data_IF_984304154191
#
_entry.id   IF_984304154191
#
_cell.length_a   1.000
_cell.length_b   1.000
_cell.length_c   1.000
_cell.angle_alpha   90.00
_cell.angle_beta   90.00
_cell.angle_gamma   90.00
#
_symmetry.space_group_name_H-M   'P 1'
#
loop_
_entity.id
_entity.type
_entity.pdbx_description
1 polymer ?
#
# COMPACT_ATOMS: atom_id res chain seq x y z
N UNK A 1 -15.89 49.97 -49.07
CA UNK A 1 -17.55 50.18 -48.78
C UNK A 1 -17.39 49.65 -47.28
N UNK A 2 -17.37 50.56 -46.39
CA UNK A 2 -17.13 49.80 -44.71
C UNK A 2 -18.42 50.00 -44.27
N UNK A 3 -18.78 48.23 -43.55
CA UNK A 3 -19.63 48.32 -42.91
C UNK A 3 -19.72 47.80 -41.70
N UNK A 4 -19.39 48.51 -40.27
CA UNK A 4 -19.40 48.50 -38.84
C UNK A 4 -20.20 48.10 -38.85
N UNK A 5 -20.48 46.57 -38.31
CA UNK A 5 -21.52 45.72 -37.04
C UNK A 5 -21.30 46.13 -35.75
N UNK A 6 -22.07 46.55 -35.15
CA UNK A 6 -22.79 47.36 -34.16
C UNK A 6 -22.81 46.68 -33.47
N UNK A 7 -21.71 46.48 -32.03
CA UNK A 7 -21.79 45.23 -30.85
C UNK A 7 -22.90 46.11 -29.75
N UNK A 8 -23.88 45.17 -29.49
CA UNK A 8 -25.32 45.29 -28.79
C UNK A 8 -24.52 45.37 -27.57
N UNK A 9 -24.23 46.68 -26.37
CA UNK A 9 -23.91 46.30 -25.02
C UNK A 9 -25.31 45.80 -24.26
N UNK A 10 -24.89 44.70 -23.71
CA UNK A 10 -25.60 43.85 -22.79
C UNK A 10 -25.44 44.60 -21.68
N UNK A 11 -26.59 45.03 -21.33
CA UNK A 11 -27.12 45.15 -19.71
C UNK A 11 -26.98 44.72 -18.73
N UNK A 12 -26.20 44.25 -18.04
CA UNK A 12 -26.02 43.71 -16.32
C UNK A 12 -27.68 43.56 -15.73
N UNK A 13 -28.32 42.28 -15.46
CA UNK A 13 -29.07 42.32 -15.18
C UNK A 13 -29.01 42.89 -13.29
N UNK A 14 -30.03 43.32 -12.24
CA UNK A 14 -29.43 43.96 -11.45
C UNK A 14 -29.65 42.49 -10.12
N UNK A 15 -29.22 42.39 -9.10
CA UNK A 15 -28.87 41.22 -8.04
C UNK A 15 -29.76 41.99 -7.02
N UNK A 16 -30.65 40.65 -6.66
CA UNK A 16 -31.31 40.71 -5.59
C UNK A 16 -30.94 40.98 -4.36
N UNK A 17 -31.70 42.14 -3.28
CA UNK A 17 -31.01 42.66 -2.26
C UNK A 17 -30.74 41.05 -1.36
N UNK A 18 -29.89 41.61 -0.44
CA UNK A 18 -29.73 40.62 0.86
C UNK A 18 -30.17 40.97 2.21
N UNK A 19 -30.55 40.13 3.22
CA UNK A 19 -31.41 40.33 3.90
C UNK A 19 -30.58 40.64 4.86
N UNK A 20 -31.11 41.21 5.99
CA UNK A 20 -30.01 41.98 6.99
C UNK A 20 -30.11 40.83 7.96
N UNK A 21 -29.14 40.42 8.81
CA UNK A 21 -29.00 39.73 9.83
C UNK A 21 -29.95 39.96 11.29
N UNK A 22 -30.65 38.75 11.67
CA UNK A 22 -31.39 39.00 12.96
C UNK A 22 -30.68 39.42 14.08
N UNK A 23 -30.40 40.20 15.14
CA UNK A 23 -29.74 40.11 16.03
C UNK A 23 -30.05 38.79 17.54
N UNK A 24 -28.95 38.78 17.99
CA UNK A 24 -28.53 38.00 19.38
C UNK A 24 -29.96 38.65 20.13
N UNK A 25 -30.17 37.43 21.01
CA UNK A 25 -30.63 37.95 22.31
C UNK A 25 -30.60 36.92 23.32
N UNK A 26 -29.67 37.76 24.23
CA UNK A 26 -29.38 37.28 25.45
C UNK A 26 -30.13 38.14 26.72
N UNK A 27 -30.89 37.57 27.58
CA UNK A 27 -30.97 38.55 28.68
C UNK A 27 -31.64 37.10 29.67
N UNK A 28 -30.52 36.43 30.74
CA UNK A 28 -30.62 36.72 31.92
C UNK A 28 -31.46 36.35 32.67
N UNK A 29 -31.45 35.61 34.32
CA UNK A 29 -32.18 36.03 35.09
C UNK A 29 -31.22 34.61 36.78
N UNK A 30 -29.94 35.38 36.72
CA UNK A 30 -29.19 35.19 38.07
C UNK A 30 -30.08 34.66 39.25
N UNK A 31 -29.96 33.60 39.90
CA UNK A 31 -29.90 33.75 41.51
C UNK A 31 -28.50 33.21 42.29
N UNK A 32 -27.96 34.20 43.10
CA UNK A 32 -27.30 34.22 44.39
C UNK A 32 -26.61 32.47 44.36
N UNK A 33 -25.25 33.09 45.06
CA UNK A 33 -24.24 32.58 45.44
C UNK A 33 -24.20 32.76 47.13
N UNK A 34 -24.16 31.63 47.74
CA UNK A 34 -22.41 32.07 48.72
C UNK A 34 -21.93 31.18 48.71
N UNK A 35 -20.75 31.93 48.99
CA UNK A 35 -18.91 31.02 49.23
C UNK A 35 -18.96 31.12 50.37
N UNK A 36 -18.21 29.28 50.66
CA UNK A 36 -17.77 29.22 52.18
C UNK A 36 -16.16 28.17 51.68
N UNK A 37 -15.03 28.55 52.04
CA UNK A 37 -13.68 28.38 51.49
C UNK A 37 -13.21 27.80 53.23
N UNK A 38 -12.24 26.79 52.38
CA UNK A 38 -11.32 25.91 53.98
C UNK A 38 -11.84 24.76 54.95
N UNK A 39 -11.12 23.91 54.18
CA UNK A 39 -10.12 23.02 54.88
C UNK A 39 -9.65 21.59 54.53
N UNK A 40 -8.31 21.70 54.26
CA UNK A 40 -7.50 20.95 54.08
C UNK A 40 -8.04 19.32 54.82
N UNK A 41 -7.90 17.98 54.15
CA UNK A 41 -7.81 16.62 54.88
C UNK A 41 -6.37 16.09 53.44
N UNK A 42 -5.68 15.90 54.15
CA UNK A 42 -4.50 14.96 53.39
C UNK A 42 -4.84 13.67 53.33
N UNK A 43 -4.72 12.92 51.85
CA UNK A 43 -5.07 11.54 52.31
C UNK A 43 -3.75 11.01 51.47
N UNK A 44 -2.94 10.32 52.77
CA UNK A 44 -1.72 9.48 51.71
C UNK A 44 -2.06 8.14 51.42
N UNK A 45 -1.70 7.78 50.07
CA UNK A 45 -1.50 6.51 49.54
C UNK A 45 0.19 6.18 49.70
N UNK A 46 0.12 4.98 50.65
CA UNK A 46 1.47 4.56 50.44
C UNK A 46 1.83 3.54 49.51
N UNK A 47 2.67 3.53 48.63
CA UNK A 47 3.94 2.59 47.53
C UNK A 47 3.94 1.41 48.60
N UNK A 48 3.28 0.22 47.74
CA UNK A 48 3.87 -1.06 47.81
C UNK A 48 4.51 -1.79 46.72
N UNK A 49 5.54 -2.71 47.70
CA UNK A 49 7.00 -2.88 47.32
C UNK A 49 6.71 -4.38 46.34
N UNK A 50 7.67 -4.69 45.51
CA UNK A 50 6.82 -5.97 44.48
C UNK A 50 7.87 -7.01 45.04
N UNK A 51 7.23 -8.11 44.73
CA UNK A 51 7.14 -9.15 45.57
C UNK A 51 8.17 -10.07 44.41
N UNK A 52 9.14 -11.26 45.16
CA UNK A 52 10.26 -12.01 44.57
C UNK A 52 9.84 -12.98 43.67
N UNK A 53 10.42 -13.36 42.63
CA UNK A 53 10.19 -14.28 41.95
C UNK A 53 10.50 -15.54 42.23
N UNK A 54 10.07 -16.48 42.11
CA UNK A 54 10.40 -17.92 42.73
C UNK A 54 10.81 -18.79 41.42
N UNK A 55 12.24 -19.37 41.62
CA UNK A 55 13.02 -19.95 40.66
C UNK A 55 12.46 -21.13 40.56
N UNK A 56 11.80 -21.52 39.71
CA UNK A 56 11.55 -23.46 40.01
C UNK A 56 11.22 -24.03 38.42
N UNK A 57 11.86 -25.06 37.72
CA UNK A 57 11.36 -25.94 37.17
C UNK A 57 11.69 -25.48 35.04
N UNK A 58 12.70 -26.01 35.12
CA UNK A 58 13.24 -26.45 33.53
C UNK A 58 11.84 -27.55 33.25
N UNK A 59 11.40 -27.87 32.05
CA UNK A 59 11.12 -28.49 31.43
C UNK A 59 12.06 -29.11 30.08
N UNK A 60 12.35 -30.37 30.00
CA UNK A 60 13.47 -30.76 28.99
C UNK A 60 12.33 -31.74 27.92
N UNK A 61 13.16 -31.59 26.45
CA UNK A 61 12.38 -33.00 25.27
C UNK A 61 11.72 -32.20 24.88
N UNK A 62 11.34 -32.81 23.42
CA UNK A 62 12.38 -33.05 22.45
C UNK A 62 11.76 -32.53 21.09
N UNK A 63 13.21 -32.49 20.42
CA UNK A 63 12.43 -32.07 18.82
C UNK A 63 12.13 -33.21 17.96
N UNK A 64 11.42 -33.22 16.58
CA UNK A 64 11.24 -34.29 15.79
C UNK A 64 12.24 -34.10 14.65
N UNK A 65 12.73 -35.20 14.66
CA UNK A 65 13.73 -35.50 13.17
C UNK A 65 12.46 -35.81 11.93
N UNK A 66 12.61 -34.66 11.29
CA UNK A 66 12.14 -35.00 9.69
C UNK A 66 13.09 -35.12 8.50
N UNK A 67 13.07 -36.06 8.40
CA UNK A 67 13.53 -37.00 6.78
C UNK A 67 14.08 -35.78 6.23
N UNK A 68 15.38 -35.34 5.20
CA UNK A 68 15.17 -34.51 3.86
C UNK A 68 15.13 -35.68 2.58
N UNK A 69 14.72 -35.87 1.88
CA UNK A 69 14.52 -36.72 0.52
C UNK A 69 15.43 -36.11 -0.48
N UNK A 70 16.08 -37.40 -0.96
CA UNK A 70 16.48 -36.97 -1.98
C UNK A 70 16.54 -36.14 -3.30
N UNK A 71 17.09 -35.26 -3.90
CA UNK A 71 16.80 -35.20 -5.09
C UNK A 71 17.71 -35.21 -6.36
N UNK A 72 17.63 -36.05 -7.34
CA UNK A 72 18.73 -37.07 -8.43
C UNK A 72 19.48 -36.02 -9.31
N UNK A 73 20.38 -36.03 -9.07
CA UNK A 73 21.61 -35.44 -9.93
C UNK A 73 21.34 -35.80 -11.21
N UNK A 74 21.64 -34.77 -12.11
CA UNK A 74 21.61 -34.61 -13.33
C UNK A 74 23.18 -34.16 -14.11
N UNK A 75 23.97 -35.35 -14.32
CA UNK A 75 24.61 -35.03 -15.22
C UNK A 75 24.59 -33.96 -16.56
N UNK A 76 26.02 -33.61 -16.88
CA UNK A 76 26.54 -32.72 -17.95
C UNK A 76 27.56 -32.39 -18.17
N UNK A 77 28.70 -32.86 -19.42
CA UNK A 77 29.82 -33.08 -18.99
C UNK A 77 30.50 -32.07 -19.78
N UNK A 78 31.98 -31.73 -19.62
CA UNK A 78 32.81 -31.39 -20.27
C UNK A 78 33.11 -30.63 -21.54
N UNK A 79 34.53 -29.84 -21.86
CA UNK A 79 35.43 -29.77 -23.03
C UNK A 79 35.74 -28.04 -22.76
N UNK A 80 36.78 -27.57 -22.86
CA UNK A 80 38.41 -28.39 -23.00
C UNK A 80 39.41 -27.18 -23.03
N UNK A 81 40.41 -27.26 -22.20
CA UNK A 81 41.25 -26.55 -21.56
C UNK A 81 42.14 -25.16 -22.40
N UNK A 82 42.49 -24.09 -21.80
CA UNK A 82 43.96 -23.94 -22.15
C UNK A 82 44.59 -22.69 -21.57
N UNK A 83 45.53 -23.05 -20.69
CA UNK A 83 46.43 -22.05 -20.30
C UNK A 83 47.69 -21.09 -21.35
N UNK A 84 48.37 -20.99 -21.02
CA UNK A 84 49.95 -20.86 -19.98
C UNK A 84 50.55 -19.30 -19.37
N UNK A 85 51.83 -19.49 -18.85
CA UNK A 85 52.25 -19.57 -17.66
C UNK A 85 53.24 -18.00 -18.12
N UNK A 86 54.00 -17.97 -17.22
CA UNK A 86 55.24 -16.81 -16.42
C UNK A 86 55.90 -15.46 -17.41
N UNK A 87 56.48 -14.70 -17.30
CA UNK A 87 57.79 -14.35 -16.79
C UNK A 87 58.10 -13.34 -15.98
N UNK A 88 59.09 -13.46 -14.86
CA UNK A 88 60.17 -12.79 -13.93
C UNK A 88 60.83 -11.99 -14.68
N UNK A 89 61.21 -10.64 -14.20
CA UNK A 89 62.41 -9.78 -13.91
C UNK A 89 63.32 -9.59 -12.91
N UNK A 90 64.43 -9.75 -12.52
CA UNK A 90 64.75 -9.37 -11.30
C UNK A 90 66.35 -8.74 -11.75
N UNK A 91 66.45 -7.41 -10.90
CA UNK A 91 68.13 -6.98 -11.06
C UNK A 91 68.34 -6.08 -9.88
N UNK A 92 69.20 -5.51 -9.12
CA UNK A 92 70.41 -5.71 -9.11
C UNK A 92 70.82 -5.83 -7.36
N UNK A 93 72.27 -6.28 -7.38
CA UNK A 93 73.20 -6.02 -6.44
C UNK A 93 74.34 -4.98 -6.64
N UNK A 94 75.03 -4.40 -5.86
CA UNK A 94 76.14 -4.77 -5.72
C UNK A 94 76.71 -4.57 -3.91
N UNK A 95 77.57 -5.38 -3.63
CA UNK A 95 78.54 -4.95 -2.62
C UNK A 95 78.72 -4.06 -1.84
N UNK A 96 79.20 -4.28 -0.21
CA UNK A 96 80.39 -4.03 0.24
C UNK A 96 80.69 -4.38 1.78
N UNK A 97 81.66 -5.05 2.00
CA UNK A 97 82.08 -4.58 3.88
C UNK A 97 81.86 -5.15 4.74
N UNK A 98 82.17 -6.41 5.42
CA UNK A 98 82.39 -6.42 6.63
C UNK A 98 82.49 -5.27 7.83
N UNK A 99 81.79 -4.99 8.89
CA UNK A 99 81.91 -4.78 10.07
C UNK A 99 81.17 -5.23 11.21
N UNK A 100 81.69 -6.08 12.35
CA UNK A 100 81.17 -6.25 13.29
C UNK A 100 80.51 -4.76 14.34
N UNK A 101 79.77 -5.01 15.02
CA UNK A 101 79.56 -5.34 16.42
C UNK A 101 78.08 -4.99 16.90
N UNK A 102 78.31 -5.92 18.38
CA UNK A 102 77.25 -5.62 19.46
C UNK A 102 75.73 -5.34 19.13
N UNK A 103 74.83 -6.38 19.60
CA UNK A 103 73.55 -6.47 20.27
C UNK A 103 73.05 -4.62 21.00
N UNK A 104 71.90 -4.06 20.42
CA UNK A 104 71.36 -3.62 21.43
C UNK A 104 69.76 -3.59 20.98
N UNK A 105 68.90 -3.43 21.48
CA UNK A 105 67.52 -3.50 21.32
C UNK A 105 67.27 -2.76 21.86
N UNK A 106 65.72 -1.94 20.80
CA UNK A 106 64.93 -0.19 21.25
C UNK A 106 64.33 -0.61 20.00
N UNK A 107 62.85 -0.73 20.13
CA UNK A 107 62.03 -1.00 19.51
C UNK A 107 61.31 0.34 19.01
N UNK A 108 60.44 0.61 17.79
CA UNK A 108 59.12 1.15 17.84
C UNK A 108 58.38 1.15 16.24
N UNK A 109 58.28 -0.43 15.99
CA UNK A 109 57.08 -0.79 14.75
C UNK A 109 56.08 0.47 14.96
N UNK A 110 55.49 1.01 14.24
CA UNK A 110 54.69 1.78 14.23
C UNK A 110 52.85 1.47 14.06
N UNK A 111 52.54 0.65 15.20
CA UNK A 111 51.39 0.42 14.97
C UNK A 111 49.70 1.42 15.01
N UNK A 112 49.47 1.72 13.59
CA UNK A 112 48.46 2.08 13.42
C UNK A 112 47.00 1.99 14.58
N UNK A 113 47.33 2.99 15.35
CA UNK A 113 45.87 3.50 16.61
C UNK A 113 45.10 3.94 16.54
N UNK A 114 44.05 3.53 15.89
CA UNK A 114 42.31 4.09 15.37
C UNK A 114 42.26 4.56 17.32
N UNK A 115 41.42 5.79 17.60
CA UNK A 115 41.34 6.40 18.71
C UNK A 115 39.32 6.03 19.09
N UNK A 116 39.23 5.61 19.74
CA UNK A 116 38.06 5.80 19.91
C UNK A 116 37.45 6.70 21.43
N UNK A 117 36.81 7.50 22.14
CA UNK A 117 36.07 8.03 22.95
C UNK A 117 34.81 7.00 24.06
N UNK A 118 35.51 7.05 24.64
CA UNK A 118 34.58 6.27 26.19
C UNK A 118 34.33 7.70 27.00
N UNK A 119 32.85 8.11 27.24
CA UNK A 119 33.09 8.90 28.94
C UNK A 119 33.49 8.41 30.01
N UNK A 120 34.42 9.01 30.83
CA UNK A 120 34.34 9.48 31.90
C UNK A 120 34.52 8.15 33.28
N UNK A 121 36.05 7.94 32.85
CA UNK A 121 36.65 7.94 34.53
C UNK A 121 37.76 7.03 33.26
N UNK A 122 38.96 7.56 33.44
CA UNK A 122 39.93 6.81 32.92
C UNK A 122 40.86 7.19 31.43
N UNK A 123 41.43 8.21 31.81
CA UNK A 123 42.60 8.75 30.25
C UNK A 123 43.91 7.87 30.13
N UNK A 124 43.66 6.55 29.54
CA UNK A 124 44.65 6.06 28.69
C UNK A 124 43.94 5.13 27.50
N UNK A 125 44.82 4.98 26.47
CA UNK A 125 44.32 4.26 25.29
C UNK A 125 44.06 2.39 25.81
N UNK A 126 43.09 1.58 25.51
CA UNK A 126 42.59 0.45 26.19
C UNK A 126 43.73 0.14 25.07
N UNK A 127 44.29 -1.46 25.54
CA UNK A 127 45.44 -2.08 24.93
C UNK A 127 44.48 -2.93 24.31
N UNK A 128 44.03 -2.55 22.99
CA UNK A 128 43.10 -3.62 22.37
C UNK A 128 44.25 -4.50 21.13
N UNK A 129 44.43 -6.03 21.49
CA UNK A 129 45.32 -6.74 20.41
C UNK A 129 44.55 -6.66 19.02
N UNK A 130 44.95 -6.78 18.01
CA UNK A 130 44.60 -6.85 16.69
C UNK A 130 43.43 -7.70 16.24
N UNK A 131 43.52 -8.94 17.09
CA UNK A 131 42.20 -10.02 17.80
C UNK A 131 41.28 -9.36 17.89
N UNK A 132 41.56 -8.61 19.27
CA UNK A 132 40.22 -7.93 20.13
C UNK A 132 39.64 -6.81 19.10
N UNK A 133 40.57 -6.15 18.39
CA UNK A 133 39.86 -5.05 17.49
C UNK A 133 38.96 -5.79 16.13
N UNK A 134 39.55 -6.85 15.70
CA UNK A 134 39.26 -7.43 14.48
C UNK A 134 37.61 -8.27 14.75
N UNK A 135 37.75 -8.47 16.37
CA UNK A 135 36.37 -8.87 16.88
C UNK A 135 35.25 -7.71 16.83
N UNK A 136 35.84 -6.97 17.86
CA UNK A 136 35.00 -5.65 18.05
C UNK A 136 34.03 -5.32 15.90
N UNK A 137 35.05 -4.92 15.39
CA UNK A 137 34.93 -5.04 14.05
C UNK A 137 33.81 -5.66 13.04
N UNK A 138 33.96 -6.90 13.54
CA UNK A 138 32.74 -8.31 13.36
C UNK A 138 31.50 -8.00 14.28
N UNK A 139 31.74 -7.52 15.04
CA UNK A 139 30.44 -7.62 15.90
C UNK A 139 29.88 -6.34 15.57
N UNK A 140 30.68 -5.10 15.28
CA UNK A 140 29.77 -4.07 14.44
C UNK A 140 29.35 -4.19 13.32
N UNK A 141 29.84 -5.05 12.64
CA UNK A 141 29.16 -5.58 10.82
C UNK A 141 28.16 -6.33 11.28
N UNK A 142 28.06 -7.11 12.07
CA UNK A 142 27.12 -8.35 12.52
C UNK A 142 25.82 -7.08 13.33
N UNK A 143 25.79 -6.18 13.77
CA UNK A 143 24.80 -5.68 14.43
C UNK A 143 24.42 -4.42 13.53
N UNK A 144 25.15 -4.06 12.60
CA UNK A 144 24.58 -3.24 11.36
C UNK A 144 23.92 -4.22 10.19
N UNK A 145 24.28 -5.42 10.04
CA UNK A 145 23.81 -6.73 9.74
C UNK A 145 22.26 -6.90 10.38
N UNK A 146 22.04 -7.12 11.70
CA UNK A 146 20.78 -6.85 11.89
C UNK A 146 19.92 -6.09 12.43
N UNK A 147 20.53 -4.92 11.91
CA UNK A 147 19.74 -3.71 11.93
C UNK A 147 18.98 -3.53 10.61
N UNK A 148 19.94 -3.68 10.02
CA UNK A 148 19.22 -3.88 8.34
C UNK A 148 18.01 -4.67 7.69
N UNK A 149 18.58 -6.15 8.37
CA UNK A 149 17.54 -7.33 8.53
C UNK A 149 16.26 -6.38 9.29
N UNK A 150 16.03 -6.19 10.02
CA UNK A 150 15.39 -6.05 11.19
C UNK A 150 14.62 -4.49 10.38
N UNK A 151 14.88 -3.42 9.69
CA UNK A 151 14.52 -2.78 8.83
C UNK A 151 13.90 -3.47 7.66
N UNK A 152 14.43 -4.16 6.95
CA UNK A 152 13.71 -4.97 6.37
C UNK A 152 12.58 -5.68 6.50
N UNK A 153 12.48 -6.67 7.32
CA UNK A 153 11.69 -7.91 7.88
C UNK A 153 10.36 -6.22 8.30
N UNK A 154 10.57 -5.31 9.14
CA UNK A 154 9.75 -4.16 9.31
C UNK A 154 8.92 -3.56 8.46
N UNK A 155 9.32 -3.55 7.07
CA UNK A 155 9.00 -3.40 5.94
C UNK A 155 8.27 -3.86 5.04
N UNK A 156 8.70 -5.58 5.07
CA UNK A 156 8.04 -6.33 4.58
C UNK A 156 6.40 -6.92 5.39
N UNK A 157 6.97 -6.67 6.72
CA UNK A 157 5.91 -6.70 7.76
C UNK A 157 4.65 -5.49 7.61
N UNK A 158 5.39 -4.00 7.52
CA UNK A 158 4.19 -2.95 6.67
C UNK A 158 3.48 -3.28 5.35
N UNK A 159 4.31 -4.35 4.39
CA UNK A 159 3.39 -4.92 3.18
C UNK A 159 2.95 -5.92 3.26
N UNK A 160 3.19 -6.66 4.09
CA UNK A 160 2.12 -8.47 4.56
C UNK A 160 1.00 -8.09 5.12
N UNK A 161 1.94 -7.79 6.68
CA UNK A 161 1.31 -7.44 7.92
C UNK A 161 -0.12 -6.23 7.47
N UNK A 162 -0.86 -6.10 6.77
CA UNK A 162 -1.87 -6.59 6.95
C UNK A 162 -2.56 -7.85 6.89
N UNK A 163 -2.43 -8.68 7.63
CA UNK A 163 -3.57 -9.50 8.39
C UNK A 163 -5.21 -9.03 7.92
N UNK A 164 -4.99 -8.59 6.57
CA UNK A 164 -6.36 -8.19 5.90
C UNK A 164 -7.68 -8.96 6.99
N UNK A 165 -8.63 -8.20 7.77
CA UNK A 165 -9.39 -8.91 7.99
C UNK A 165 -10.12 -9.44 6.23
N UNK A 166 -10.45 -10.46 6.37
CA UNK A 166 -11.22 -10.80 4.85
C UNK A 166 -12.20 -9.78 4.40
N UNK A 167 -11.52 -8.23 4.15
CA UNK A 167 -12.45 -7.16 3.74
C UNK A 167 -13.50 -7.66 3.24
N UNK A 168 -14.51 -7.34 4.60
CA UNK A 168 -16.08 -7.88 4.08
C UNK A 168 -17.08 -6.86 3.62
N UNK A 169 -17.76 -6.70 2.65
CA UNK A 169 -18.60 -5.85 2.16
C UNK A 169 -19.26 -5.10 2.94
N UNK A 170 -19.05 -4.10 3.07
CA UNK A 170 -20.10 -3.19 3.66
C UNK A 170 -21.83 -3.73 3.80
N UNK A 171 -22.13 -3.85 5.47
CA UNK A 171 -23.07 -4.77 5.47
C UNK A 171 -24.56 -3.86 5.10
N UNK A 172 -24.48 -2.62 5.37
CA UNK A 172 -25.55 -1.72 4.43
C UNK A 172 -25.60 -1.65 2.74
N UNK A 173 -24.94 -2.51 2.05
CA UNK A 173 -24.92 -1.82 0.75
C UNK A 173 -25.54 -3.29 0.30
N UNK A 174 -26.71 -3.97 -0.17
CA UNK A 174 -26.87 -4.38 -1.08
C UNK A 174 -26.54 -4.80 -2.45
N UNK A 175 -25.64 -5.35 -2.92
CA UNK A 175 -25.18 -6.06 -4.12
C UNK A 175 -25.49 -7.09 -4.84
N UNK A 176 -25.97 -7.23 -6.22
CA UNK A 176 -26.01 -5.92 -6.91
C UNK A 176 -27.41 -4.93 -7.16
N UNK A 177 -27.09 -4.16 -7.59
CA UNK A 177 -27.80 -2.86 -7.16
C UNK A 177 -29.23 -3.06 -8.97
N UNK A 178 -30.33 -3.41 -8.30
CA UNK A 178 -31.22 -3.93 -8.81
C UNK A 178 -32.60 -2.68 -9.54
N UNK A 179 -31.67 -1.78 -9.10
CA UNK A 179 -33.37 -0.39 -9.87
C UNK A 179 -32.44 1.06 -9.46
N UNK A 180 -33.01 1.52 -10.43
CA UNK A 180 -32.45 3.13 -10.82
C UNK A 180 -32.26 3.72 -9.16
N UNK A 181 -33.14 3.71 -8.55
CA UNK A 181 -33.04 4.75 -7.05
C UNK A 181 -31.96 4.09 -6.24
N UNK A 182 -31.73 2.62 -6.29
CA UNK A 182 -30.63 2.00 -5.43
C UNK A 182 -29.28 2.67 -6.22
N UNK A 183 -28.81 2.90 -7.30
CA UNK A 183 -28.09 3.44 -7.72
C UNK A 183 -27.80 5.17 -7.33
N UNK A 184 -28.66 5.82 -7.26
CA UNK A 184 -28.71 7.14 -6.67
C UNK A 184 -28.32 6.97 -5.17
N UNK A 185 -28.99 5.90 -4.29
CA UNK A 185 -28.91 5.46 -2.79
C UNK A 185 -27.43 5.08 -3.00
N UNK A 186 -26.90 4.70 -3.39
CA UNK A 186 -25.36 4.13 -3.52
C UNK A 186 -23.97 5.02 -3.98
N UNK A 187 -24.63 6.19 -4.40
CA UNK A 187 -23.64 7.13 -4.78
C UNK A 187 -23.59 8.08 -4.34
N UNK A 188 -24.87 8.57 -3.33
CA UNK A 188 -25.03 9.29 -1.81
C UNK A 188 -24.05 8.85 -0.83
N UNK A 189 -23.86 7.56 -1.03
CA UNK A 189 -23.71 6.81 0.47
C UNK A 189 -21.85 6.84 0.01
N UNK A 190 -21.35 6.49 -1.20
CA UNK A 190 -20.53 6.85 -1.62
C UNK A 190 -19.76 8.49 -1.64
N UNK A 191 -20.97 9.51 -1.20
CA UNK A 191 -20.13 10.63 -1.06
C UNK A 191 -20.63 11.22 -0.54
N UNK A 192 -20.82 10.35 1.29
CA UNK A 192 -20.59 10.97 2.46
C UNK A 192 -19.30 10.56 2.95
N UNK A 193 -18.35 11.33 3.76
CA UNK A 193 -17.42 11.11 4.56
C UNK A 193 -17.43 10.06 5.62
N UNK A 194 -18.72 9.33 6.13
CA UNK A 194 -18.56 9.41 6.74
C UNK A 194 -18.27 7.97 6.50
N UNK A 195 -18.64 7.40 5.92
CA UNK A 195 -18.73 5.98 4.91
C UNK A 195 -17.17 5.43 4.64
N UNK A 196 -16.22 6.84 5.03
CA UNK A 196 -14.92 6.14 4.39
C UNK A 196 -14.05 5.04 4.88
N UNK A 197 -14.24 4.49 5.69
CA UNK A 197 -13.73 3.35 6.23
C UNK A 197 -14.52 2.02 5.48
N UNK A 198 -15.94 2.22 5.30
CA UNK A 198 -16.41 1.06 4.75
C UNK A 198 -16.05 1.16 3.14
N UNK A 199 -16.01 2.31 2.66
CA UNK A 199 -15.70 1.99 0.96
C UNK A 199 -14.13 1.62 0.73
N UNK A 200 -13.35 1.78 1.62
CA UNK A 200 -11.89 1.11 1.55
C UNK A 200 -12.15 -0.53 1.95
N UNK A 201 -13.23 -1.14 2.53
CA UNK A 201 -13.35 -2.01 2.65
C UNK A 201 -14.44 -3.12 1.39
N UNK A 202 -15.07 -2.08 0.93
CA UNK A 202 -15.85 -2.49 -0.47
C UNK A 202 -14.40 -2.38 -1.27
N UNK A 203 -13.72 -1.52 -1.80
CA UNK A 203 -12.55 -1.51 -2.54
C UNK A 203 -11.98 -3.05 -2.47
N UNK A 204 -11.37 -3.36 -1.59
CA UNK A 204 -10.55 -4.34 -0.81
C UNK A 204 -11.37 -5.64 -1.01
N UNK A 205 -12.99 -5.88 -0.51
CA UNK A 205 -13.74 -6.85 -1.20
C UNK A 205 -13.75 -6.98 -2.81
N UNK A 206 -14.05 -5.96 -3.51
CA UNK A 206 -14.06 -5.96 -4.99
C UNK A 206 -12.40 -6.00 -5.43
N UNK A 207 -11.43 -5.60 -4.84
CA UNK A 207 -10.06 -5.83 -5.48
C UNK A 207 -9.92 -6.96 -5.46
N UNK A 208 -10.43 -8.11 -4.31
CA UNK A 208 -10.03 -9.72 -3.89
C UNK A 208 -10.86 -10.52 -5.28
N UNK A 209 -11.69 -10.15 -6.18
CA UNK A 209 -12.85 -10.38 -7.53
C UNK A 209 -11.34 -10.95 -8.05
N UNK A 210 -11.37 -12.31 -8.42
CA UNK A 210 -10.24 -12.90 -9.05
C UNK A 210 -10.36 -12.58 -10.98
N UNK A 211 -9.42 -12.24 -11.70
CA UNK A 211 -9.54 -12.52 -12.99
C UNK A 211 -8.41 -12.27 -13.86
N UNK A 212 -7.75 -12.89 -14.82
CA UNK A 212 -6.16 -13.40 -15.49
C UNK A 212 -5.50 -11.98 -16.18
N UNK A 213 -7.13 -10.76 -16.01
CA UNK A 213 -6.63 -9.60 -16.98
C UNK A 213 -7.27 -8.84 -16.65
N UNK A 214 -7.03 -7.21 -16.75
CA UNK A 214 -7.85 -6.18 -16.20
C UNK A 214 -8.99 -6.06 -16.73
N UNK A 215 -9.28 -6.40 -18.35
CA UNK A 215 -10.58 -6.64 -19.08
C UNK A 215 -11.51 -7.47 -17.99
N UNK A 216 -10.87 -9.16 -17.26
CA UNK A 216 -11.80 -10.00 -16.80
C UNK A 216 -12.12 -9.26 -14.90
N UNK A 217 -10.99 -8.62 -14.72
CA UNK A 217 -10.77 -8.19 -13.48
C UNK A 217 -12.37 -6.94 -13.40
N UNK A 218 -12.48 -6.26 -14.17
CA UNK A 218 -13.37 -4.80 -14.60
C UNK A 218 -14.97 -5.27 -14.45
N UNK A 219 -14.88 -6.82 -15.16
CA UNK A 219 -16.16 -7.09 -15.67
C UNK A 219 -16.34 -7.68 -14.96
N UNK A 220 -15.99 -8.42 -13.80
CA UNK A 220 -16.26 -9.30 -12.93
C UNK A 220 -16.88 -8.54 -11.31
N UNK A 221 -16.19 -7.53 -11.64
CA UNK A 221 -16.21 -6.35 -10.70
C UNK A 221 -17.69 -5.58 -11.11
N UNK A 222 -18.09 -5.53 -12.20
CA UNK A 222 -19.19 -4.76 -12.43
C UNK A 222 -20.40 -5.68 -12.32
N UNK A 223 -20.56 -7.01 -12.59
CA UNK A 223 -21.13 -7.82 -12.66
C UNK A 223 -21.20 -8.54 -11.09
N UNK A 224 -20.13 -8.00 -10.15
CA UNK A 224 -21.40 -8.10 -9.09
C UNK A 224 -21.94 -6.87 -8.46
N UNK A 225 -22.05 -5.52 -8.87
CA UNK A 225 -22.09 -4.31 -8.76
C UNK A 225 -23.07 -4.04 -9.15
N UNK A 226 -23.56 -4.41 -10.01
CA UNK A 226 -25.24 -4.20 -11.42
C UNK A 226 -25.87 -5.26 -11.74
N UNK A 227 -27.23 -5.26 -12.01
CA UNK A 227 -28.13 -6.32 -12.33
C UNK A 227 -28.02 -6.12 -13.79
N UNK A 228 -28.36 -6.98 -14.57
CA UNK A 228 -28.34 -6.74 -16.19
C UNK A 228 -29.24 -5.12 -16.60
N UNK A 229 -30.36 -5.35 -15.64
CA UNK A 229 -31.50 -4.48 -15.54
C UNK A 229 -31.12 -3.42 -15.65
N UNK A 230 -30.24 -2.70 -14.19
CA UNK A 230 -29.61 -1.85 -14.54
C UNK A 230 -28.78 -1.09 -15.18
N UNK A 231 -27.67 -2.05 -15.49
CA UNK A 231 -26.86 -1.84 -16.54
C UNK A 231 -27.36 -1.55 -17.95
N UNK A 232 -28.57 -1.49 -18.70
CA UNK A 232 -28.91 -1.12 -19.82
C UNK A 232 -29.16 0.53 -19.13
N UNK A 233 -29.61 0.78 -18.05
CA UNK A 233 -30.08 2.04 -17.70
C UNK A 233 -28.57 3.21 -17.88
N UNK A 234 -27.58 2.66 -17.90
CA UNK A 234 -26.16 3.14 -17.86
C UNK A 234 -25.94 3.14 -19.23
N UNK A 235 -24.89 4.73 -19.22
CA UNK A 235 -23.77 4.47 -20.33
C UNK A 235 -22.41 5.50 -20.13
N UNK A 236 -22.09 5.54 -20.98
CA UNK A 236 -20.43 6.38 -21.00
C UNK A 236 -20.85 8.06 -20.22
N UNK A 237 -21.73 8.34 -21.10
CA UNK A 237 -22.22 9.91 -21.51
C UNK A 237 -23.22 10.31 -21.41
N UNK A 238 -24.43 9.32 -20.23
CA UNK A 238 -26.04 10.34 -19.96
C UNK A 238 -26.58 9.99 -20.93
N UNK A 239 -26.20 9.83 -22.26
CA UNK A 239 -27.46 10.58 -23.03
C UNK A 239 -28.94 9.30 -23.26
N UNK A 240 -29.85 9.98 -23.80
CA UNK A 240 -31.23 9.04 -23.74
C UNK A 240 -31.69 8.81 -22.56
N UNK A 241 -31.60 10.22 -21.40
CA UNK A 241 -32.20 10.01 -20.14
C UNK A 241 -31.53 8.89 -19.15
N UNK A 242 -30.23 8.38 -19.74
CA UNK A 242 -29.59 7.04 -19.14
C UNK A 242 -28.41 7.89 -17.71
N UNK A 243 -27.96 6.98 -16.59
CA UNK A 243 -26.99 7.51 -16.00
C UNK A 243 -25.44 7.66 -16.37
N UNK A 244 -25.41 8.53 -16.38
CA UNK A 244 -23.28 8.93 -16.84
C UNK A 244 -22.31 8.16 -16.01
N UNK A 245 -22.14 7.42 -16.50
CA UNK A 245 -20.93 6.46 -15.60
C UNK A 245 -19.93 7.30 -14.98
N UNK A 246 -19.37 8.19 -16.45
CA UNK A 246 -18.16 8.79 -16.61
C UNK A 246 -17.98 9.76 -15.36
N UNK A 247 -19.35 10.42 -14.95
CA UNK A 247 -19.39 10.81 -13.31
C UNK A 247 -19.54 10.61 -12.37
N UNK A 248 -20.16 9.03 -12.07
CA UNK A 248 -20.36 8.38 -10.82
C UNK A 248 -18.92 8.33 -9.94
N UNK A 249 -19.51 8.32 -8.89
CA UNK A 249 -18.68 8.05 -7.76
C UNK A 249 -18.05 6.19 -7.86
N UNK A 250 -18.70 5.76 -8.32
CA UNK A 250 -18.53 4.41 -8.52
C UNK A 250 -17.64 3.68 -9.64
N UNK A 251 -17.00 4.97 -10.77
CA UNK A 251 -15.80 4.82 -11.39
C UNK A 251 -14.46 4.70 -10.74
N UNK A 252 -14.59 5.89 -9.58
CA UNK A 252 -13.40 5.83 -9.04
C UNK A 252 -13.12 4.43 -8.17
N UNK A 253 -14.11 4.17 -7.92
CA UNK A 253 -14.46 2.69 -6.95
C UNK A 253 -13.97 1.85 -7.60
N UNK A 254 -14.33 1.51 -8.69
CA UNK A 254 -14.42 0.73 -9.87
C UNK A 254 -12.63 0.60 -10.09
N UNK A 255 -12.21 1.65 -10.39
CA UNK A 255 -10.60 2.20 -10.72
C UNK A 255 -9.23 1.50 -9.72
N UNK A 256 -10.18 2.26 -8.48
CA UNK A 256 -9.18 1.70 -6.86
C UNK A 256 -9.17 0.35 -7.09
N UNK A 257 -10.52 -0.60 -6.94
CA UNK A 257 -10.46 -2.18 -6.86
C UNK A 257 -9.86 -2.73 -7.54
N UNK A 258 -10.19 -2.60 -9.06
CA UNK A 258 -9.38 -2.55 -9.96
C UNK A 258 -7.79 -3.12 -9.95
N UNK A 259 -7.46 -2.06 -9.58
CA UNK A 259 -5.66 -1.70 -9.04
C UNK A 259 -5.31 -2.44 -7.46
N UNK A 260 -6.47 -2.79 -7.05
CA UNK A 260 -6.27 -3.68 -6.00
C UNK A 260 -5.95 -5.22 -6.34
N UNK A 261 -6.40 -5.39 -7.49
CA UNK A 261 -5.91 -6.82 -8.14
C UNK A 261 -4.90 -7.26 -8.31
N UNK A 262 -3.83 -8.16 -8.07
CA UNK A 262 -2.81 -7.97 -8.51
C UNK A 262 -2.41 -8.53 -10.08
N UNK A 263 -3.79 -9.27 -10.94
CA UNK A 263 -3.29 -9.12 -12.35
C UNK A 263 -3.29 -7.70 -12.98
N UNK A 264 -3.61 -6.54 -12.43
CA UNK A 264 -4.55 -5.34 -12.88
C UNK A 264 -3.39 -4.07 -11.98
N UNK A 265 -2.70 -4.22 -11.24
CA UNK A 265 -2.11 -3.09 -10.22
C UNK A 265 -1.92 -1.62 -10.86
N UNK A 266 -1.18 -2.32 -11.97
CA UNK A 266 -0.85 -0.66 -13.00
C UNK A 266 -1.45 -0.69 -14.06
N UNK A 267 -3.16 -1.06 -14.24
CA UNK A 267 -4.04 -0.90 -15.25
C UNK A 267 -3.89 0.58 -15.38
N UNK A 268 -4.16 1.75 -16.37
CA UNK A 268 -4.06 2.98 -16.94
C UNK A 268 -5.60 2.91 -16.77
N UNK A 269 -6.10 4.09 -16.17
CA UNK A 269 -7.45 4.76 -16.06
C UNK A 269 -8.47 4.66 -17.50
N UNK A 270 -7.60 4.82 -18.64
CA UNK A 270 -8.33 4.94 -19.69
C UNK A 270 -8.82 3.28 -20.46
N UNK A 271 -7.81 2.53 -19.73
CA UNK A 271 -7.77 1.00 -20.43
C UNK A 271 -8.75 0.16 -19.72
N UNK A 272 -9.23 0.96 -17.94
CA UNK A 272 -10.26 0.13 -17.43
C UNK A 272 -11.53 0.98 -17.62
N UNK A 273 -11.54 2.18 -17.89
CA UNK A 273 -12.62 2.63 -19.04
C UNK A 273 -13.05 1.98 -19.95
N UNK A 274 -12.25 1.68 -20.35
CA UNK A 274 -12.46 1.55 -22.10
C UNK A 274 -13.43 0.13 -21.70
N UNK A 275 -12.68 -0.99 -20.98
CA UNK A 275 -14.02 -2.16 -20.21
C UNK A 275 -15.18 -1.65 -20.21
N UNK A 276 -15.04 -0.77 -19.44
CA UNK A 276 -16.37 -0.53 -18.51
C UNK A 276 -17.56 0.04 -19.50
N UNK A 277 -16.88 0.94 -20.07
CA UNK A 277 -17.69 1.07 -21.60
C UNK A 277 -17.98 0.10 -22.54
N UNK A 278 -17.14 -0.83 -22.60
CA UNK A 278 -17.73 -1.78 -23.73
C UNK A 278 -18.61 -3.11 -22.75
N UNK A 279 -18.45 -2.98 -21.34
CA UNK A 279 -19.68 -3.91 -20.69
C UNK A 279 -20.73 -3.34 -20.70
N UNK A 280 -21.06 -1.76 -20.41
CA UNK A 280 -22.09 -1.17 -20.35
C UNK A 280 -22.79 -1.27 -22.04
N UNK A 281 -22.28 -1.02 -22.82
CA UNK A 281 -22.84 -1.28 -24.30
C UNK A 281 -23.16 -2.81 -24.56
N UNK A 282 -22.39 -3.71 -23.60
CA UNK A 282 -22.73 -5.28 -24.17
C UNK A 282 -24.21 -5.57 -23.40
N UNK A 283 -24.44 -4.68 -22.50
CA UNK A 283 -25.46 -4.66 -21.51
C UNK A 283 -27.27 -5.33 -22.43
N UNK A 284 -27.54 -4.61 -23.29
CA UNK A 284 -28.41 -5.16 -23.81
C UNK A 284 -28.19 -6.89 -24.75
N UNK A 285 -26.98 -7.10 -25.13
CA UNK A 285 -26.89 -8.92 -25.11
C UNK A 285 -27.12 -9.84 -23.97
N UNK A 286 -26.76 -8.95 -22.72
CA UNK A 286 -26.91 -10.17 -21.15
C UNK A 286 -27.87 -10.64 -21.42
N UNK A 287 -27.93 -11.71 -20.92
CA UNK A 287 -29.47 -12.51 -20.57
C UNK A 287 -30.63 -13.06 -21.50
N UNK A 288 -30.12 -13.23 -22.69
CA UNK A 288 -30.39 -13.75 -24.07
C UNK A 288 -30.88 -12.32 -24.69
N UNK A 289 -30.27 -11.61 -25.14
CA UNK A 289 -31.30 -9.98 -25.61
C UNK A 289 -30.59 -10.52 -27.47
N UNK A 290 -29.16 -10.80 -27.63
CA UNK A 290 -28.52 -11.22 -29.01
C UNK A 290 -29.72 -11.99 -29.75
N UNK A 291 -29.74 -13.58 -29.06
CA UNK A 291 -30.93 -13.84 -29.41
C UNK A 291 -32.40 -13.83 -29.66
N UNK A 292 -32.52 -13.24 -28.93
CA UNK A 292 -34.14 -12.50 -29.12
C UNK A 292 -34.52 -11.19 -30.27
N UNK A 293 -33.18 -10.71 -30.48
CA UNK A 293 -32.72 -9.67 -31.99
C UNK A 293 -32.43 -10.81 -32.85
N UNK A 294 -32.15 -12.13 -32.93
CA UNK A 294 -31.94 -12.71 -33.94
C UNK A 294 -33.59 -13.08 -34.48
N UNK A 295 -34.06 -13.84 -33.39
CA UNK A 295 -35.40 -14.25 -33.86
C UNK A 295 -36.53 -12.89 -34.29
N UNK A 296 -36.02 -12.06 -33.68
CA UNK A 296 -36.90 -10.86 -34.99
C UNK A 296 -36.74 -10.43 -35.45
N UNK A 297 -35.29 -10.44 -36.29
CA UNK A 297 -34.96 -10.19 -37.55
C UNK A 297 -35.65 -11.22 -38.36
N UNK A 298 -34.88 -12.76 -38.04
CA UNK A 298 -35.46 -13.83 -38.71
C UNK A 298 -36.85 -13.75 -39.08
N UNK A 299 -37.77 -13.11 -38.13
CA UNK A 299 -39.08 -13.39 -38.29
C UNK A 299 -39.63 -12.30 -39.38
N UNK A 300 -39.06 -11.11 -39.19
CA UNK A 300 -39.23 -9.80 -40.04
C UNK A 300 -39.06 -10.43 -41.34
N UNK A 301 -37.78 -10.92 -41.53
CA UNK A 301 -37.28 -11.10 -43.19
C UNK A 301 -38.05 -12.15 -43.57
N UNK A 302 -38.71 -13.22 -42.89
CA UNK A 302 -39.92 -14.28 -43.35
C UNK A 302 -41.15 -13.59 -43.94
N UNK A 303 -41.39 -12.76 -42.96
CA UNK A 303 -42.72 -11.73 -43.58
C UNK A 303 -42.42 -10.93 -44.66
N UNK A 304 -41.13 -10.83 -45.19
CA UNK A 304 -41.03 -9.68 -45.83
C UNK A 304 -40.34 -10.89 -47.69
N UNK A 305 -40.76 -12.21 -47.42
CA UNK A 305 -40.20 -12.97 -48.72
C UNK A 305 -41.45 -13.90 -49.17
N UNK A 306 -42.42 -13.77 -48.04
CA UNK A 306 -43.71 -14.47 -48.39
C UNK A 306 -45.05 -13.64 -49.11
N UNK A 307 -44.64 -12.65 -49.29
CA UNK A 307 -45.44 -12.37 -50.49
C UNK A 307 -45.11 -11.70 -51.71
#
# INVERSE_FOLDING_TARGET
MAIKRRCHNVLPCPVPPIPPPTPDNEACQTTARPLLDQRQTESYFTAAPPAPLSTSCMPSSPLPHSSVGHFDTMHFQDDFCSGPQVATRVSHTPSSSMGQISATPLPDEHFFRPTFRLGKTGTGPIPCSAAQLHILTLLDYVKEQQTAIAAAVNNLAARLGTEAPVAEMPKDISIPLTTVPEVEEFEEWLKDSRNSQAKQNMISALGAVGGQNTKRVTWNILSRLYSDAVAKQINWKGVNGKKCFKEMLTRSLLIRAVRKNQSSTNAADSEIDSYAIRWFNLAPDRGGGRKERSRVKEALTEMAHGN
#
